data_IF_863010701049
#
_entry.id   IF_863010701049
#
_cell.length_a   1.000
_cell.length_b   1.000
_cell.length_c   1.000
_cell.angle_alpha   90.00
_cell.angle_beta   90.00
_cell.angle_gamma   90.00
#
_symmetry.space_group_name_H-M   'P 1'
#
loop_
_entity.id
_entity.type
_entity.pdbx_description
1 polymer ?
#
# COMPACT_ATOMS: atom_id res chain seq x y z
N UNK A 1 -26.60 13.96 -14.43
CA UNK A 1 -26.24 12.79 -14.67
C UNK A 1 -26.94 11.98 -14.20
N UNK A 2 -28.07 11.40 -14.42
CA UNK A 2 -28.96 11.44 -15.77
C UNK A 2 -28.50 9.99 -16.71
N UNK A 3 -28.85 8.93 -15.84
CA UNK A 3 -29.93 7.83 -16.65
C UNK A 3 -29.06 6.63 -16.86
N UNK A 4 -29.33 5.48 -16.25
CA UNK A 4 -29.96 4.36 -17.31
C UNK A 4 -30.35 3.09 -16.15
N UNK A 5 -31.51 3.34 -15.93
CA UNK A 5 -32.49 2.09 -15.75
C UNK A 5 -32.94 1.32 -17.38
N UNK A 6 -32.82 0.05 -17.72
CA UNK A 6 -33.00 -0.81 -18.14
C UNK A 6 -33.71 -2.29 -17.33
N UNK A 7 -35.55 -1.89 -17.35
CA UNK A 7 -35.78 -2.95 -17.37
C UNK A 7 -36.02 -4.06 -17.87
N UNK A 8 -35.76 -5.53 -17.62
CA UNK A 8 -36.18 -6.31 -18.11
C UNK A 8 -37.04 -7.03 -18.14
N UNK A 9 -37.82 -7.34 -18.81
CA UNK A 9 -39.36 -7.67 -19.11
C UNK A 9 -39.21 -9.50 -18.34
N UNK A 10 -40.09 -9.43 -17.61
CA UNK A 10 -40.69 -11.05 -17.08
C UNK A 10 -40.86 -12.27 -18.60
N UNK A 11 -39.94 -13.02 -18.47
CA UNK A 11 -39.75 -14.31 -19.07
C UNK A 11 -40.98 -15.24 -18.45
N UNK A 12 -42.26 -15.20 -17.99
CA UNK A 12 -43.24 -16.16 -17.82
C UNK A 12 -43.30 -17.03 -18.76
N UNK A 13 -43.56 -18.57 -18.78
CA UNK A 13 -43.20 -19.63 -19.50
C UNK A 13 -44.33 -19.80 -20.61
N UNK A 14 -44.22 -19.53 -21.77
CA UNK A 14 -44.88 -19.70 -23.03
C UNK A 14 -45.21 -20.97 -23.68
N UNK A 15 -44.77 -21.98 -22.50
CA UNK A 15 -45.03 -23.60 -23.13
C UNK A 15 -46.33 -24.14 -22.90
N UNK A 16 -47.28 -23.60 -22.35
CA UNK A 16 -48.62 -23.93 -21.90
C UNK A 16 -49.85 -23.60 -22.84
N UNK A 17 -49.73 -23.33 -24.10
CA UNK A 17 -50.95 -22.69 -24.91
C UNK A 17 -51.01 -23.55 -26.07
N UNK A 18 -50.13 -24.50 -26.47
CA UNK A 18 -50.56 -25.03 -27.60
C UNK A 18 -51.30 -26.51 -27.18
N UNK A 19 -52.16 -26.50 -28.18
CA UNK A 19 -52.83 -27.42 -28.77
C UNK A 19 -53.36 -28.69 -27.81
N UNK A 20 -54.19 -28.37 -27.12
CA UNK A 20 -55.28 -29.47 -26.80
C UNK A 20 -56.39 -28.68 -28.05
N UNK A 21 -56.47 -29.38 -29.28
CA UNK A 21 -56.78 -30.00 -30.19
C UNK A 21 -56.72 -30.75 -31.26
N UNK A 22 -56.74 -32.29 -31.06
CA UNK A 22 -56.76 -33.14 -32.34
C UNK A 22 -57.76 -33.96 -32.20
N UNK A 23 -59.40 -34.25 -32.64
CA UNK A 23 -60.26 -34.95 -32.26
C UNK A 23 -59.87 -36.12 -33.23
N UNK A 24 -59.84 -37.33 -33.04
CA UNK A 24 -60.58 -39.10 -33.69
C UNK A 24 -59.93 -38.66 -34.85
N UNK A 25 -59.21 -40.11 -35.12
CA UNK A 25 -59.30 -40.39 -36.40
C UNK A 25 -58.79 -41.82 -36.44
N UNK A 26 -59.46 -43.36 -36.36
CA UNK A 26 -58.83 -44.47 -37.14
C UNK A 26 -57.98 -45.53 -35.63
N UNK A 27 -58.88 -46.22 -35.10
CA UNK A 27 -58.63 -47.66 -34.58
C UNK A 27 -58.01 -48.85 -35.17
N UNK A 28 -56.65 -48.48 -35.95
CA UNK A 28 -55.82 -49.31 -36.29
C UNK A 28 -55.32 -50.12 -35.71
N UNK A 29 -55.48 -51.63 -34.94
CA UNK A 29 -55.16 -52.94 -34.41
C UNK A 29 -53.71 -52.76 -34.75
N UNK A 30 -52.75 -52.36 -34.54
CA UNK A 30 -51.44 -52.23 -34.23
C UNK A 30 -50.67 -52.52 -32.93
N UNK A 31 -50.52 -53.21 -32.04
CA UNK A 31 -50.36 -52.96 -30.42
C UNK A 31 -49.35 -53.58 -29.86
N UNK A 32 -48.36 -53.98 -31.11
CA UNK A 32 -47.17 -54.22 -29.73
C UNK A 32 -46.10 -53.85 -30.34
N UNK A 33 -45.78 -53.25 -31.43
CA UNK A 33 -44.33 -52.54 -31.64
C UNK A 33 -43.81 -51.20 -31.50
N UNK A 34 -45.65 -50.38 -31.11
CA UNK A 34 -45.80 -48.89 -31.06
C UNK A 34 -45.25 -48.38 -29.37
N UNK A 35 -45.07 -49.66 -28.27
CA UNK A 35 -45.13 -49.67 -26.43
C UNK A 35 -43.30 -48.99 -26.57
N UNK A 36 -42.47 -50.36 -27.18
CA UNK A 36 -41.65 -50.24 -27.08
C UNK A 36 -40.70 -48.98 -27.57
N UNK A 37 -41.12 -48.06 -28.74
CA UNK A 37 -40.72 -47.65 -29.22
C UNK A 37 -40.78 -45.90 -28.23
N UNK A 38 -42.03 -45.96 -27.53
CA UNK A 38 -42.60 -44.83 -26.51
C UNK A 38 -41.53 -45.07 -24.92
N UNK A 39 -41.40 -46.34 -24.98
CA UNK A 39 -40.24 -46.54 -23.43
C UNK A 39 -38.84 -45.96 -23.97
N UNK A 40 -38.06 -46.48 -25.25
CA UNK A 40 -37.23 -45.61 -26.02
C UNK A 40 -36.55 -44.33 -25.79
N UNK A 41 -37.91 -43.95 -26.40
CA UNK A 41 -37.97 -41.88 -26.46
C UNK A 41 -38.15 -41.29 -25.04
N UNK A 42 -39.24 -41.71 -24.17
CA UNK A 42 -38.79 -41.56 -22.53
C UNK A 42 -38.00 -41.74 -21.81
N UNK A 43 -36.88 -42.97 -22.15
CA UNK A 43 -35.67 -43.25 -21.79
C UNK A 43 -34.50 -41.88 -22.29
N UNK A 44 -33.96 -41.88 -23.69
CA UNK A 44 -33.57 -40.78 -24.28
C UNK A 44 -34.04 -39.39 -23.53
N UNK A 45 -35.31 -38.94 -23.41
CA UNK A 45 -35.12 -37.87 -22.58
C UNK A 45 -35.17 -37.86 -21.20
N UNK A 46 -35.32 -38.59 -20.45
CA UNK A 46 -34.99 -39.22 -19.06
C UNK A 46 -33.13 -38.79 -18.85
N UNK A 47 -32.77 -39.95 -19.56
CA UNK A 47 -30.92 -39.30 -20.26
C UNK A 47 -30.71 -38.02 -20.28
N UNK A 48 -31.14 -37.68 -21.20
CA UNK A 48 -30.91 -35.63 -21.27
C UNK A 48 -31.13 -34.99 -20.69
N UNK A 49 -32.50 -35.08 -19.48
CA UNK A 49 -32.63 -34.56 -18.50
C UNK A 49 -31.62 -34.48 -17.32
N UNK A 50 -31.42 -35.61 -17.46
CA UNK A 50 -30.31 -36.13 -15.91
C UNK A 50 -28.98 -35.95 -16.25
N UNK A 51 -28.28 -35.48 -17.62
CA UNK A 51 -27.33 -34.83 -18.26
C UNK A 51 -27.37 -33.47 -17.99
N UNK A 52 -28.40 -33.08 -18.63
CA UNK A 52 -28.80 -31.52 -18.17
C UNK A 52 -28.60 -30.95 -16.34
N UNK A 53 -29.13 -31.85 -15.85
CA UNK A 53 -29.77 -31.22 -14.20
C UNK A 53 -27.81 -31.19 -13.70
N UNK A 54 -26.65 -32.76 -14.29
CA UNK A 54 -25.56 -32.35 -13.74
C UNK A 54 -24.43 -31.38 -14.84
N UNK A 55 -24.71 -30.72 -15.15
CA UNK A 55 -24.03 -29.42 -16.05
C UNK A 55 -24.76 -28.25 -15.41
N UNK A 56 -26.20 -28.12 -15.38
CA UNK A 56 -26.62 -27.18 -14.59
C UNK A 56 -26.07 -26.94 -12.89
N UNK A 57 -26.23 -28.19 -12.72
CA UNK A 57 -25.41 -27.88 -11.25
C UNK A 57 -23.76 -27.80 -11.22
N UNK A 58 -22.90 -28.43 -12.16
CA UNK A 58 -21.26 -27.75 -12.12
C UNK A 58 -21.50 -26.27 -12.77
N UNK A 59 -22.62 -25.93 -13.62
CA UNK A 59 -22.37 -24.47 -13.84
C UNK A 59 -22.55 -23.89 -12.74
N UNK A 60 -23.36 -23.99 -11.65
CA UNK A 60 -24.05 -23.30 -10.52
C UNK A 60 -22.57 -23.30 -9.46
N UNK A 61 -22.06 -24.12 -9.97
CA UNK A 61 -20.58 -24.68 -8.72
C UNK A 61 -19.41 -23.86 -9.13
N UNK A 62 -19.04 -23.59 -10.45
CA UNK A 62 -18.49 -22.82 -11.10
C UNK A 62 -18.76 -21.36 -10.91
N UNK A 63 -19.63 -20.61 -10.62
CA UNK A 63 -20.27 -19.48 -10.53
C UNK A 63 -20.28 -19.22 -9.43
N UNK A 64 -20.52 -20.51 -7.66
CA UNK A 64 -20.28 -20.24 -6.78
C UNK A 64 -19.13 -19.94 -6.28
N UNK A 65 -18.18 -21.03 -6.69
CA UNK A 65 -16.81 -20.65 -6.96
C UNK A 65 -16.17 -19.04 -7.27
N UNK A 66 -17.21 -18.85 -8.61
CA UNK A 66 -16.22 -17.53 -9.17
C UNK A 66 -17.03 -16.04 -8.18
N UNK A 67 -17.91 -16.53 -7.88
CA UNK A 67 -18.56 -15.02 -6.69
C UNK A 67 -17.45 -15.29 -5.09
N UNK A 68 -17.43 -16.55 -5.04
CA UNK A 68 -16.30 -16.63 -3.42
C UNK A 68 -14.97 -15.96 -3.81
N UNK A 69 -14.36 -16.41 -5.01
CA UNK A 69 -13.24 -15.82 -5.06
C UNK A 69 -13.21 -14.24 -5.55
N UNK A 70 -14.45 -13.64 -6.07
CA UNK A 70 -14.77 -12.09 -6.35
C UNK A 70 -14.76 -11.87 -4.93
N UNK A 71 -15.31 -12.16 -3.85
CA UNK A 71 -15.12 -11.67 -2.61
C UNK A 71 -14.21 -11.47 -1.93
N UNK A 72 -13.48 -12.84 -2.07
CA UNK A 72 -11.82 -12.65 -1.51
C UNK A 72 -10.96 -11.65 -2.45
N UNK A 73 -11.04 -11.10 -3.23
CA UNK A 73 -10.83 -10.37 -3.90
C UNK A 73 -10.64 -8.99 -3.94
N UNK A 74 -11.74 -8.24 -3.61
CA UNK A 74 -12.51 -7.44 -2.78
C UNK A 74 -11.65 -7.28 -1.41
N UNK A 75 -11.86 -8.23 -0.65
CA UNK A 75 -11.31 -7.92 0.78
C UNK A 75 -9.86 -7.67 0.63
N UNK A 76 -8.95 -8.41 -0.34
CA UNK A 76 -7.75 -8.48 -0.50
C UNK A 76 -7.60 -6.76 -0.70
N UNK A 77 -8.29 -6.47 -1.58
CA UNK A 77 -7.90 -4.79 -2.42
C UNK A 77 -8.25 -3.89 -1.31
N UNK A 78 -9.33 -4.18 -0.18
CA UNK A 78 -9.38 -3.05 0.89
C UNK A 78 -8.20 -3.27 2.00
N UNK A 79 -7.61 -4.26 2.43
CA UNK A 79 -6.78 -4.90 2.95
C UNK A 79 -5.65 -4.06 2.38
N UNK A 80 -5.19 -4.10 1.08
CA UNK A 80 -4.25 -3.00 0.84
C UNK A 80 -4.59 -2.31 0.16
N UNK A 81 -5.32 -1.56 0.06
CA UNK A 81 -5.77 0.20 0.09
C UNK A 81 -5.60 0.74 1.50
N UNK A 82 -5.75 -0.03 3.09
CA UNK A 82 -5.97 0.22 4.28
C UNK A 82 -4.52 0.31 4.80
N UNK A 83 -3.25 -0.54 3.88
CA UNK A 83 -1.89 -0.35 4.31
C UNK A 83 -1.29 -0.01 3.45
N UNK A 84 -1.84 0.75 2.18
CA UNK A 84 -1.29 2.12 1.72
C UNK A 84 -1.48 3.22 2.06
N UNK A 85 -2.62 3.09 2.97
CA UNK A 85 -2.77 4.62 3.37
C UNK A 85 -1.80 4.69 4.64
N UNK A 86 -1.70 3.69 5.86
CA UNK A 86 -0.50 3.28 6.72
C UNK A 86 0.48 3.79 6.30
N UNK A 87 0.74 3.05 5.19
CA UNK A 87 2.35 3.79 4.63
C UNK A 87 2.41 4.56 4.88
N UNK A 88 1.82 5.62 3.82
CA UNK A 88 1.54 7.02 3.15
C UNK A 88 1.59 8.16 4.46
N UNK A 89 1.22 7.34 5.49
CA UNK A 89 1.20 8.10 6.76
C UNK A 89 2.25 8.11 7.85
N UNK A 90 2.91 6.88 7.56
CA UNK A 90 4.24 6.68 7.94
C UNK A 90 5.48 7.17 7.16
N UNK A 91 5.52 7.34 5.55
CA UNK A 91 6.20 8.30 5.46
C UNK A 91 6.04 9.92 5.67
N UNK A 92 5.15 10.30 5.55
CA UNK A 92 4.56 11.64 5.84
C UNK A 92 5.15 11.93 7.49
N UNK A 93 5.16 11.29 8.30
CA UNK A 93 5.56 11.20 9.54
C UNK A 93 7.36 11.29 9.51
N UNK A 94 8.10 10.26 9.00
CA UNK A 94 9.29 10.26 8.75
C UNK A 94 9.79 11.96 8.01
N UNK A 95 8.96 12.17 6.95
CA UNK A 95 9.69 13.24 6.09
C UNK A 95 9.74 14.58 7.07
N UNK A 96 8.53 14.59 7.89
CA UNK A 96 9.00 15.60 8.70
C UNK A 96 9.69 15.62 10.27
N UNK A 97 9.44 14.65 10.76
CA UNK A 97 10.84 14.44 11.35
C UNK A 97 12.08 14.31 10.98
N UNK A 98 12.94 14.05 10.00
CA UNK A 98 13.77 14.44 8.88
C UNK A 98 13.87 16.13 8.75
N UNK A 99 12.97 16.46 8.40
CA UNK A 99 13.00 17.77 8.43
C UNK A 99 13.26 18.59 9.63
N UNK A 100 12.66 18.42 11.09
CA UNK A 100 12.70 18.92 12.24
C UNK A 100 14.39 18.50 12.36
N UNK A 101 15.08 17.67 12.17
CA UNK A 101 16.41 16.72 12.75
C UNK A 101 17.09 17.52 12.29
N UNK A 102 17.43 18.08 10.91
CA UNK A 102 17.74 18.97 9.85
C UNK A 102 17.87 20.18 10.57
N UNK A 103 16.81 20.77 10.60
CA UNK A 103 16.47 22.47 11.44
C UNK A 103 17.61 22.07 12.94
N UNK A 104 17.33 21.26 13.51
CA UNK A 104 18.40 21.09 14.98
C UNK A 104 19.70 20.85 14.56
N UNK A 105 19.96 20.17 13.86
CA UNK A 105 21.58 19.84 13.38
C UNK A 105 21.79 21.56 13.05
N UNK A 106 21.65 22.28 11.98
CA UNK A 106 21.39 23.35 11.58
C UNK A 106 22.01 24.45 12.81
N UNK A 107 20.81 24.52 13.58
CA UNK A 107 21.14 25.47 14.94
C UNK A 107 21.89 24.52 16.01
N UNK A 108 22.25 23.90 16.33
CA UNK A 108 23.55 23.11 16.82
C UNK A 108 24.34 23.59 16.07
N UNK A 109 25.18 23.22 15.16
CA UNK A 109 26.12 23.97 13.94
C UNK A 109 26.29 25.43 14.34
N UNK A 110 25.41 26.76 14.46
CA UNK A 110 25.33 27.89 14.11
C UNK A 110 26.03 28.06 15.76
N UNK A 111 25.35 27.29 16.83
CA UNK A 111 25.76 27.34 18.33
C UNK A 111 27.24 27.02 18.82
N UNK A 112 27.44 26.17 18.19
CA UNK A 112 28.88 25.66 17.81
C UNK A 112 30.04 26.60 17.52
N UNK A 113 29.57 26.94 16.17
CA UNK A 113 30.24 27.83 15.36
C UNK A 113 30.39 29.60 16.35
N UNK A 114 29.43 29.62 17.19
CA UNK A 114 29.24 31.23 17.61
C UNK A 114 30.04 30.68 18.92
N UNK A 115 30.16 29.67 20.07
CA UNK A 115 30.82 29.34 21.09
C UNK A 115 32.36 29.40 19.88
N UNK A 116 33.17 28.87 19.27
CA UNK A 116 34.21 28.92 18.75
C UNK A 116 34.96 30.25 18.40
N UNK A 117 34.12 31.11 17.99
CA UNK A 117 34.62 32.11 17.61
C UNK A 117 34.64 33.43 18.32
N UNK A 118 33.80 32.83 19.82
CA UNK A 118 33.91 33.48 21.28
C UNK A 118 35.25 32.67 21.69
N UNK A 119 35.49 31.81 21.55
CA UNK A 119 36.51 31.66 22.42
C UNK A 119 37.59 32.07 21.88
N UNK A 120 38.03 31.64 20.28
CA UNK A 120 39.01 32.41 20.04
C UNK A 120 39.26 34.02 19.93
N UNK A 121 38.05 34.63 19.93
CA UNK A 121 38.00 36.05 20.26
C UNK A 121 38.58 36.19 21.53
N UNK A 122 38.71 35.62 22.55
CA UNK A 122 39.36 36.05 24.00
C UNK A 122 40.59 35.60 23.99
N UNK A 123 41.29 34.60 22.87
CA UNK A 123 42.41 33.98 23.05
C UNK A 123 43.58 35.55 22.12
N UNK A 124 44.82 35.14 22.48
CA UNK A 124 46.04 35.88 21.78
C UNK A 124 47.12 34.66 21.19
N UNK A 125 47.29 34.51 19.64
CA UNK A 125 47.97 33.30 19.31
C UNK A 125 49.09 34.44 19.24
N UNK A 126 50.04 33.61 19.70
CA UNK A 126 51.47 34.46 19.65
C UNK A 126 52.31 33.12 18.64
N UNK A 127 52.66 34.01 17.55
CA UNK A 127 53.45 33.19 16.47
C UNK A 127 54.73 33.33 16.87
N UNK A 128 55.65 32.75 16.07
CA UNK A 128 57.23 32.55 16.16
C UNK A 128 58.32 32.50 17.53
N UNK A 129 57.20 31.74 18.30
CA UNK A 129 57.94 31.92 19.85
C UNK A 129 59.60 31.06 19.36
N UNK A 130 60.32 31.27 19.38
CA UNK A 130 61.59 30.16 19.73
C UNK A 130 61.44 29.27 21.01
N UNK A 131 61.91 28.25 20.00
CA UNK A 131 61.48 26.65 20.70
C UNK A 131 62.75 26.70 21.59
N UNK A 132 62.35 26.58 23.01
CA UNK A 132 63.46 26.14 24.18
C UNK A 132 63.23 24.37 24.05
N UNK A 133 64.14 23.65 24.79
CA UNK A 133 64.41 22.56 24.72
C UNK A 133 63.33 21.97 26.36
N UNK A 134 63.49 22.84 26.88
CA UNK A 134 62.28 22.66 28.17
C UNK A 134 61.31 23.56 28.80
N UNK A 135 60.29 23.88 28.07
CA UNK A 135 59.50 24.90 28.14
C UNK A 135 58.71 24.64 29.99
N UNK A 136 59.01 25.82 30.38
CA UNK A 136 58.33 26.27 31.81
C UNK A 136 57.16 26.92 31.89
N UNK A 137 56.27 27.17 32.86
CA UNK A 137 54.86 28.40 32.91
C UNK A 137 56.18 29.48 32.89
N UNK A 138 56.83 29.67 33.63
CA UNK A 138 57.24 30.85 34.23
C UNK A 138 58.16 31.41 33.19
N UNK A 139 59.10 30.54 32.28
CA UNK A 139 59.71 30.83 30.75
C UNK A 139 58.61 31.63 30.08
N UNK A 140 57.63 30.92 29.85
CA UNK A 140 56.23 31.35 28.95
C UNK A 140 55.74 32.82 29.03
N UNK A 141 55.51 33.31 31.03
CA UNK A 141 55.46 33.97 31.43
C UNK A 141 56.40 35.55 30.98
N UNK A 142 57.67 35.17 31.09
CA UNK A 142 58.29 36.16 31.33
C UNK A 142 58.55 36.59 30.02
N UNK A 143 58.12 35.79 28.49
CA UNK A 143 58.16 36.12 26.99
C UNK A 143 57.03 37.08 26.91
N UNK A 144 56.04 36.62 27.51
CA UNK A 144 54.81 37.25 27.02
C UNK A 144 55.39 38.79 27.81
N UNK A 145 55.70 39.11 29.23
CA UNK A 145 55.89 40.46 29.80
C UNK A 145 57.09 41.50 28.90
N UNK A 146 58.30 40.58 28.26
CA UNK A 146 59.33 41.15 27.48
C UNK A 146 58.52 41.51 26.54
N UNK A 147 57.69 41.30 26.04
CA UNK A 147 56.84 41.80 24.75
C UNK A 147 56.13 42.66 24.86
N UNK A 148 54.98 42.31 26.24
CA UNK A 148 54.30 43.79 26.07
C UNK A 148 54.93 44.91 26.57
N UNK A 149 56.18 44.73 27.08
CA UNK A 149 57.08 45.74 27.59
C UNK A 149 57.59 46.72 26.41
N UNK A 150 58.22 45.59 25.59
CA UNK A 150 58.67 46.09 24.23
C UNK A 150 57.44 47.03 23.05
N UNK A 151 56.20 46.42 23.54
CA UNK A 151 55.00 47.01 22.93
C UNK A 151 54.75 48.67 23.72
N UNK A 152 55.15 48.71 25.00
CA UNK A 152 54.80 49.83 26.09
C UNK A 152 53.49 49.22 26.25
N UNK A 153 53.11 48.54 26.66
CA UNK A 153 52.16 48.18 26.98
C UNK A 153 52.42 47.78 28.97
N UNK A 154 51.18 48.84 29.22
CA UNK A 154 51.40 47.92 30.71
C UNK A 154 50.34 47.21 31.51
N UNK A 155 50.76 46.03 31.49
CA UNK A 155 49.96 44.78 32.68
C UNK A 155 50.06 45.47 33.63
N UNK A 156 48.35 45.24 33.73
CA UNK A 156 47.90 45.25 35.00
C UNK A 156 47.25 43.52 35.55
N UNK A 157 48.39 43.60 36.17
CA UNK A 157 48.31 41.94 36.87
C UNK A 157 46.81 41.98 38.18
N UNK A 158 46.36 41.06 37.65
CA UNK A 158 45.47 40.72 39.10
C UNK A 158 45.61 39.79 39.69
#
# INVERSE_FOLDING_TARGET
MNGFCRDTPDLLPTCLLFLLASKSAKKGSYKDDDEDVMVLIKGMFSDLSSEQDVRFRSLQTTIDKLREENLEMVKNIEFMSTKYDDFLMRISALETEKSLDKRLIRQMEEKLESMERKNRATGIEIRNVPRTQAETKEGLCVIVQNMAQAMDLKFKGV
#
